data_IF_870891230967
#
_entry.id   IF_870891230967
#
_cell.length_a   1.000
_cell.length_b   1.000
_cell.length_c   1.000
_cell.angle_alpha   90.00
_cell.angle_beta   90.00
_cell.angle_gamma   90.00
#
_symmetry.space_group_name_H-M   'P 1'
#
loop_
_entity.id
_entity.type
_entity.pdbx_description
1 polymer ?
#
# COMPACT_ATOMS: atom_id res chain seq x y z
N UNK A 1 15.14 1.37 -9.17
CA UNK A 1 13.97 0.42 -8.49
C UNK A 1 14.29 0.12 -7.52
N UNK A 2 13.35 0.32 -6.13
CA UNK A 2 13.40 -0.01 -5.09
C UNK A 2 11.71 -0.58 -4.67
N UNK A 3 12.16 -1.55 -3.66
CA UNK A 3 11.01 -2.53 -3.28
C UNK A 3 10.51 -2.04 -2.05
N UNK A 4 8.75 -1.62 -1.93
CA UNK A 4 8.94 -1.08 -0.82
C UNK A 4 7.31 -2.43 -0.07
N UNK A 5 7.09 -2.30 1.34
CA UNK A 5 6.13 -2.70 2.07
C UNK A 5 5.96 -1.87 2.90
N UNK A 6 4.55 -1.36 2.13
CA UNK A 6 3.35 -0.59 3.21
C UNK A 6 2.36 -1.22 3.79
N UNK A 7 2.07 -0.97 5.66
CA UNK A 7 0.80 -2.03 5.95
C UNK A 7 0.37 -0.73 6.60
N UNK A 8 -1.31 -0.73 6.32
CA UNK A 8 -2.29 -0.29 6.44
C UNK A 8 -3.14 -1.15 7.56
N UNK A 9 -4.47 -0.56 8.21
CA UNK A 9 -5.03 -0.73 8.61
C UNK A 9 -6.20 -1.10 7.84
N UNK A 10 -6.91 -2.64 7.80
CA UNK A 10 -7.78 -2.67 6.90
C UNK A 10 -7.71 -3.79 6.17
N UNK A 11 -8.48 -4.03 4.99
CA UNK A 11 -8.84 -5.45 4.52
C UNK A 11 -8.67 -5.11 2.86
N UNK A 12 -8.67 -5.80 1.80
CA UNK A 12 -8.16 -5.64 0.23
C UNK A 12 -10.50 -5.61 -0.11
N UNK A 13 -10.95 -4.71 0.34
CA UNK A 13 -11.96 -4.67 -0.46
C UNK A 13 -11.84 -4.28 -1.95
N UNK A 14 -13.18 -4.19 -2.65
CA UNK A 14 -12.70 -3.89 -3.57
C UNK A 14 -12.42 -2.78 -4.01
N UNK A 15 -12.42 -1.31 -4.07
CA UNK A 15 -12.41 -0.27 -3.66
C UNK A 15 -10.41 0.00 -3.81
N UNK A 16 -9.93 -1.08 -2.68
CA UNK A 16 -8.54 -1.16 -2.25
C UNK A 16 -8.00 -2.03 -3.30
N UNK A 17 -8.62 -3.30 -3.94
CA UNK A 17 -8.01 -3.62 -4.54
C UNK A 17 -7.95 -3.35 -6.62
N UNK A 18 -8.89 -2.13 -6.20
CA UNK A 18 -8.84 -1.86 -7.85
C UNK A 18 -7.87 -0.26 -7.65
N UNK A 19 -7.73 0.10 -6.18
CA UNK A 19 -6.76 1.54 -6.23
C UNK A 19 -5.25 0.94 -6.83
N UNK A 20 -4.56 -0.65 -6.28
CA UNK A 20 -3.68 -1.01 -5.77
C UNK A 20 -3.23 -2.50 -6.92
N UNK A 21 -4.30 -2.40 -8.38
CA UNK A 21 -4.39 -3.61 -8.84
C UNK A 21 -2.90 -4.05 -9.51
N UNK A 22 -1.92 -2.96 -9.71
CA UNK A 22 -0.90 -3.01 -10.17
C UNK A 22 0.50 -3.60 -8.90
N UNK A 23 0.11 -3.59 -8.11
CA UNK A 23 0.71 -4.07 -6.51
C UNK A 23 0.07 -5.32 -6.00
N UNK A 24 1.31 -6.23 -5.58
CA UNK A 24 0.98 -7.26 -4.60
C UNK A 24 -0.01 -6.73 -3.44
N UNK A 25 -1.18 -7.51 -2.75
CA UNK A 25 -2.15 -7.52 -1.99
C UNK A 25 -2.01 -8.48 -0.88
N UNK A 26 -1.87 -8.48 0.34
CA UNK A 26 -1.52 -9.31 1.46
C UNK A 26 -2.38 -8.97 2.50
N UNK A 27 -3.38 -9.98 3.23
CA UNK A 27 -3.80 -9.44 4.50
C UNK A 27 -3.37 -10.58 5.70
N UNK A 28 -3.17 -9.24 6.36
CA UNK A 28 -2.50 -9.71 7.51
C UNK A 28 -3.10 -9.85 8.76
N UNK A 29 -2.76 -10.92 9.56
CA UNK A 29 -3.89 -10.21 11.17
C UNK A 29 -4.18 -9.59 11.71
N UNK A 30 -5.33 -9.31 12.30
CA UNK A 30 -5.47 -7.55 13.04
C UNK A 30 -6.03 -6.81 11.98
N UNK A 31 -6.55 -7.16 10.90
CA UNK A 31 -7.13 -6.28 10.17
C UNK A 31 -5.90 -4.98 9.83
N UNK A 32 -5.27 -5.86 9.17
CA UNK A 32 -4.26 -5.45 8.61
C UNK A 32 -3.83 -5.75 7.15
N UNK A 33 -3.21 -4.81 6.25
CA UNK A 33 -3.28 -5.34 4.87
C UNK A 33 -2.13 -4.40 4.26
N UNK A 34 -1.15 -5.76 4.09
CA UNK A 34 0.09 -5.39 3.17
C UNK A 34 0.14 -4.84 1.96
N UNK A 35 0.41 -4.27 1.61
CA UNK A 35 0.35 -3.08 0.11
C UNK A 35 2.21 -3.51 -0.31
N UNK A 36 2.73 -4.21 -1.35
CA UNK A 36 4.04 -4.16 -2.05
C UNK A 36 4.09 -4.06 -2.91
N UNK A 37 5.21 -3.06 -3.71
CA UNK A 37 5.02 -2.76 -5.30
C UNK A 37 6.55 -2.07 -5.42
N UNK A 38 7.05 -2.18 -6.73
CA UNK A 38 8.33 -1.53 -6.96
C UNK A 38 7.96 -0.02 -7.16
N UNK A 39 9.03 0.52 -6.95
CA UNK A 39 8.85 2.40 -6.86
C UNK A 39 10.11 2.66 -8.02
N UNK A 40 9.90 3.49 -9.31
CA UNK A 40 10.99 3.89 -9.75
C UNK A 40 11.73 5.24 -9.35
N UNK A 41 10.76 5.60 -8.55
CA UNK A 41 11.37 7.09 -7.89
C UNK A 41 10.45 7.67 -6.50
N UNK A 42 10.96 8.47 -5.49
CA UNK A 42 10.44 9.23 -4.71
C UNK A 42 8.60 9.76 -4.80
N UNK A 43 9.04 10.25 -6.48
CA UNK A 43 7.53 10.90 -6.79
C UNK A 43 6.57 9.52 -7.02
N UNK A 44 7.28 8.35 -7.31
CA UNK A 44 6.25 7.29 -7.50
C UNK A 44 5.59 7.02 -6.05
N UNK A 45 6.25 6.87 -5.16
CA UNK A 45 6.14 6.49 -3.97
C UNK A 45 5.34 7.34 -3.32
N UNK A 46 5.51 8.83 -3.37
CA UNK A 46 4.24 9.95 -2.33
C UNK A 46 3.23 9.58 -3.15
N UNK A 47 3.13 9.22 -4.76
CA UNK A 47 1.91 9.21 -5.28
C UNK A 47 1.26 8.19 -4.58
N UNK A 48 1.57 7.22 -4.21
CA UNK A 48 0.97 6.39 -3.74
C UNK A 48 0.58 6.63 -2.29
N UNK A 49 1.40 6.94 -1.67
CA UNK A 49 1.28 7.70 -0.10
C UNK A 49 0.20 8.26 -0.18
N UNK A 50 -0.36 8.99 -0.78
CA UNK A 50 -1.30 9.80 -1.14
C UNK A 50 -2.33 9.17 -1.48
N UNK A 51 -2.44 8.46 -2.61
CA UNK A 51 -3.76 7.62 -2.83
C UNK A 51 -4.35 6.49 -1.73
N UNK A 52 -3.29 6.49 -0.76
CA UNK A 52 -3.81 5.85 0.93
C UNK A 52 -4.20 6.89 1.30
N UNK A 53 -4.21 7.72 1.16
CA UNK A 53 -4.53 9.12 2.43
C UNK A 53 -6.24 8.98 1.70
N UNK A 54 -6.35 9.30 0.25
CA UNK A 54 -7.34 9.76 -0.21
C UNK A 54 -8.84 8.77 0.37
N UNK A 55 -7.82 7.25 0.05
CA UNK A 55 -8.92 5.96 0.86
C UNK A 55 -8.93 5.95 1.81
N UNK A 56 -8.40 7.06 3.11
CA UNK A 56 -8.57 6.96 4.43
C UNK A 56 -7.99 5.66 4.93
N UNK A 57 -6.80 5.38 4.36
CA UNK A 57 -6.36 3.94 4.65
C UNK A 57 -4.93 4.62 6.07
N UNK A 58 -5.30 4.37 6.95
CA UNK A 58 -4.22 4.54 8.01
C UNK A 58 -2.93 3.31 8.00
N UNK A 59 -1.78 4.44 7.46
CA UNK A 59 -0.74 3.85 7.23
C UNK A 59 0.18 3.09 8.67
N UNK A 60 0.19 2.30 8.95
CA UNK A 60 0.89 1.61 10.50
C UNK A 60 2.48 1.45 9.99
N UNK A 61 2.53 1.31 8.89
CA UNK A 61 4.38 0.84 8.90
C UNK A 61 4.99 1.35 7.36
N UNK A 62 5.77 1.65 6.75
CA UNK A 62 6.94 1.82 5.52
C UNK A 62 8.14 1.16 5.54
N UNK A 63 8.32 0.45 5.01
CA UNK A 63 9.40 -0.58 4.99
C UNK A 63 10.49 -0.77 3.00
N UNK A 64 11.48 -0.59 3.46
CA UNK A 64 11.96 -0.80 1.79
C UNK A 64 12.43 -2.12 2.23
N UNK A 65 12.32 -3.01 0.98
CA UNK A 65 12.44 -4.47 0.69
C UNK A 65 13.73 -5.02 0.38
#
# INVERSE_FOLDING_TARGET
MQSYQIIVRGKSGPMVSAAFDEMELSELPGDRLMIRGEFVDQASLHSTLHRLQDLRLEILTIRSA
#
